data_IF_336248150209
#
_entry.id   IF_336248150209
#
_cell.length_a   1.000
_cell.length_b   1.000
_cell.length_c   1.000
_cell.angle_alpha   90.00
_cell.angle_beta   90.00
_cell.angle_gamma   90.00
#
_symmetry.space_group_name_H-M   'P 1'
#
loop_
_entity.id
_entity.type
_entity.pdbx_description
1 polymer ?
#
# COMPACT_ATOMS: atom_id res chain seq x y z
N UNK A 1 -7.78 16.31 20.49
CA UNK A 1 -8.77 14.56 20.71
C UNK A 1 -7.78 13.76 20.84
N UNK A 2 -8.02 13.32 21.93
CA UNK A 2 -7.48 12.39 22.23
C UNK A 2 -8.08 10.62 21.92
N UNK A 3 -7.53 10.61 20.41
CA UNK A 3 -8.44 8.70 20.19
C UNK A 3 -7.26 8.10 20.34
N UNK A 4 -7.56 6.95 21.51
CA UNK A 4 -6.87 5.74 21.82
C UNK A 4 -6.69 5.07 20.62
N UNK A 5 -5.72 4.90 20.20
CA UNK A 5 -5.30 3.75 18.82
C UNK A 5 -4.95 2.78 19.60
N UNK A 6 -5.50 1.29 18.94
CA UNK A 6 -4.55 0.39 19.30
C UNK A 6 -3.29 -0.04 18.99
N UNK A 7 -2.73 -0.40 19.73
CA UNK A 7 -1.37 -1.43 19.10
C UNK A 7 -1.35 -2.17 17.72
N UNK A 8 -2.05 -2.77 17.54
CA UNK A 8 -2.76 -3.56 16.37
C UNK A 8 -3.51 -2.56 15.19
N UNK A 9 -3.31 -1.41 15.52
CA UNK A 9 -3.75 -0.49 13.93
C UNK A 9 -2.83 -0.31 12.77
N UNK A 10 -3.20 -1.41 11.93
CA UNK A 10 -2.44 -1.72 10.52
C UNK A 10 -2.08 -0.47 9.79
N UNK A 11 -2.87 0.67 10.21
CA UNK A 11 -2.78 1.47 8.96
C UNK A 11 -1.27 2.75 9.91
N UNK A 12 -1.08 2.49 11.08
CA UNK A 12 0.05 2.85 12.02
C UNK A 12 1.20 2.07 11.29
N UNK A 13 1.59 0.77 11.28
CA UNK A 13 2.18 -0.07 10.96
C UNK A 13 2.78 0.39 9.65
N UNK A 14 1.85 0.53 8.59
CA UNK A 14 2.05 1.04 7.83
C UNK A 14 2.58 2.62 6.92
N UNK A 15 1.87 3.33 7.45
CA UNK A 15 2.10 4.66 7.33
C UNK A 15 3.56 5.07 8.17
N UNK A 16 3.92 4.16 9.20
CA UNK A 16 5.82 4.09 9.81
C UNK A 16 6.46 3.87 8.46
N UNK A 17 5.94 3.10 7.41
CA UNK A 17 7.27 2.57 6.38
C UNK A 17 6.78 2.70 4.97
N UNK A 18 5.58 3.65 4.87
CA UNK A 18 5.49 4.37 3.44
C UNK A 18 5.03 5.79 3.65
N UNK A 19 5.52 6.22 2.94
CA UNK A 19 5.23 7.75 2.48
C UNK A 19 3.61 8.21 1.83
N UNK A 20 2.47 9.14 2.64
CA UNK A 20 1.36 8.84 2.26
C UNK A 20 1.21 9.99 0.83
N UNK A 21 0.68 9.83 -0.16
CA UNK A 21 0.56 10.75 -0.79
C UNK A 21 -1.20 11.30 -0.93
N UNK A 22 -1.35 12.22 -1.53
CA UNK A 22 -2.99 12.83 -1.84
C UNK A 22 -3.42 13.13 -3.07
N UNK A 23 -4.25 13.18 -4.06
CA UNK A 23 -4.62 13.28 -5.03
C UNK A 23 -6.04 14.57 -4.99
N UNK A 24 -6.00 15.50 -5.75
CA UNK A 24 -6.85 17.10 -5.55
C UNK A 24 -7.91 16.30 -5.60
N UNK A 25 -8.73 15.39 -6.23
CA UNK A 25 -10.14 14.85 -5.40
C UNK A 25 -10.55 15.02 -4.02
N UNK A 26 -9.46 14.00 -3.36
CA UNK A 26 -9.96 13.88 -1.87
C UNK A 26 -10.30 15.39 -1.20
N UNK A 27 -9.19 16.63 -1.38
CA UNK A 27 -9.45 18.00 -0.76
C UNK A 27 -11.05 18.27 -1.38
N UNK A 28 -11.46 17.98 -2.37
CA UNK A 28 -12.54 18.45 -3.10
C UNK A 28 -13.98 18.31 -2.66
N UNK A 29 -14.11 16.88 -1.41
CA UNK A 29 -15.18 15.85 -1.35
C UNK A 29 -15.25 17.05 0.25
N UNK A 30 -16.64 16.92 0.60
CA UNK A 30 -17.07 17.30 1.65
C UNK A 30 -16.80 16.41 2.92
N UNK A 31 -16.55 14.65 2.53
CA UNK A 31 -15.86 13.85 3.52
C UNK A 31 -14.68 14.06 3.43
N UNK A 32 -13.67 14.84 3.37
CA UNK A 32 -12.15 15.24 3.54
C UNK A 32 -12.40 15.61 5.27
N UNK A 33 -13.18 16.08 5.78
CA UNK A 33 -13.04 16.56 7.15
C UNK A 33 -12.96 15.27 7.81
N UNK A 34 -13.67 14.23 7.56
CA UNK A 34 -13.53 12.89 8.58
C UNK A 34 -12.51 12.29 8.27
N UNK A 35 -11.97 12.52 7.06
CA UNK A 35 -10.83 11.56 6.13
C UNK A 35 -9.29 12.42 7.39
N UNK A 36 -9.87 13.55 7.59
CA UNK A 36 -8.62 14.31 8.15
C UNK A 36 -8.51 13.96 9.52
N UNK A 37 -9.44 13.63 10.28
CA UNK A 37 -10.10 13.09 11.48
C UNK A 37 -9.23 11.70 11.86
N UNK A 38 -8.72 10.74 10.68
CA UNK A 38 -8.40 9.43 10.58
C UNK A 38 -7.41 9.96 10.61
N UNK A 39 -6.48 10.10 9.66
CA UNK A 39 -5.37 10.34 8.61
C UNK A 39 -4.15 10.98 9.50
N UNK A 40 -4.52 12.20 10.17
CA UNK A 40 -3.59 13.16 10.63
C UNK A 40 -3.34 12.89 12.27
N UNK A 41 -4.06 12.21 13.28
CA UNK A 41 -3.81 11.49 14.24
C UNK A 41 -2.42 10.29 14.08
N UNK A 42 -2.72 9.71 12.71
CA UNK A 42 -2.07 8.62 12.59
C UNK A 42 -0.31 8.82 12.31
N UNK A 43 -1.10 10.01 11.03
CA UNK A 43 0.76 10.69 10.74
C UNK A 43 1.89 10.99 11.89
N UNK A 44 0.81 11.95 12.57
CA UNK A 44 1.52 12.35 14.06
C UNK A 44 2.30 11.41 14.86
N UNK A 45 1.64 10.19 14.83
CA UNK A 45 2.27 8.64 15.88
C UNK A 45 3.15 8.60 14.89
N UNK A 46 3.34 8.63 13.45
CA UNK A 46 4.51 7.88 12.85
C UNK A 46 5.67 8.83 12.36
N UNK A 47 5.63 10.21 13.19
CA UNK A 47 5.96 11.51 13.00
C UNK A 47 6.41 11.40 11.17
N UNK A 48 5.13 11.68 10.74
CA UNK A 48 5.29 11.64 9.18
C UNK A 48 3.95 12.54 8.44
N UNK A 49 4.51 12.67 7.10
CA UNK A 49 3.21 13.93 6.51
C UNK A 49 2.31 13.54 5.58
N UNK A 50 1.46 13.77 5.15
CA UNK A 50 0.80 13.85 4.15
C UNK A 50 1.72 14.89 3.40
N UNK A 51 1.95 14.16 2.00
CA UNK A 51 2.65 14.63 0.68
C UNK A 51 1.50 15.24 -0.36
N UNK A 52 1.31 16.58 -0.60
CA UNK A 52 1.04 17.08 -1.71
C UNK A 52 1.62 17.67 -2.92
N UNK A 53 1.95 16.93 -3.88
CA UNK A 53 2.22 17.42 -5.32
C UNK A 53 2.18 18.82 -5.59
N UNK A 54 3.26 19.25 -5.64
CA UNK A 54 3.15 20.94 -6.63
C UNK A 54 1.81 20.98 -7.90
N UNK A 55 1.80 20.18 -8.57
CA UNK A 55 0.67 19.92 -9.53
C UNK A 55 -0.84 19.79 -9.11
N UNK A 56 -0.94 19.42 -7.71
CA UNK A 56 -2.19 19.03 -6.99
C UNK A 56 -2.72 20.87 -6.51
N UNK A 57 -1.77 21.36 -6.03
CA UNK A 57 -2.16 22.71 -5.47
C UNK A 57 -1.97 23.56 -7.21
N UNK A 58 -1.66 23.61 -8.08
CA UNK A 58 -1.99 23.97 -9.11
C UNK A 58 -3.19 23.97 -9.98
N UNK A 59 -3.60 22.20 -9.78
CA UNK A 59 -4.67 21.89 -10.10
C UNK A 59 -5.91 23.05 -9.49
N UNK A 60 -5.70 22.97 -8.25
CA UNK A 60 -6.77 23.11 -6.88
C UNK A 60 -6.57 25.19 -7.69
N UNK A 61 -5.45 25.90 -7.05
CA UNK A 61 -5.95 27.12 -7.91
C UNK A 61 -6.46 27.33 -9.24
N UNK A 62 -6.26 26.38 -10.12
CA UNK A 62 -7.17 26.39 -11.86
C UNK A 62 -8.41 26.67 -11.39
N UNK A 63 -8.70 25.43 -10.56
CA UNK A 63 -10.22 25.17 -10.05
C UNK A 63 -11.01 26.30 -9.53
N UNK A 64 -10.36 26.98 -8.45
CA UNK A 64 -10.50 28.08 -7.83
C UNK A 64 -10.84 29.48 -8.32
N UNK A 65 -10.31 29.52 -9.28
CA UNK A 65 -10.42 30.49 -10.44
C UNK A 65 -11.90 30.58 -11.56
N UNK A 66 -11.95 29.14 -11.33
CA UNK A 66 -12.88 29.14 -12.54
C UNK A 66 -14.11 29.39 -12.31
N UNK A 67 -15.23 30.62 -13.07
CA UNK A 67 -16.13 31.47 -13.38
C UNK A 67 -17.54 30.48 -13.75
N UNK A 68 -17.34 29.45 -14.38
CA UNK A 68 -18.66 28.68 -14.58
C UNK A 68 -19.20 27.65 -13.53
N UNK A 69 -17.72 27.28 -13.13
CA UNK A 69 -18.22 26.18 -11.95
C UNK A 69 -17.86 26.55 -10.43
N UNK A 70 -19.16 28.08 -9.81
CA UNK A 70 -19.00 28.53 -8.81
C UNK A 70 -18.59 27.31 -7.55
N UNK A 71 -19.55 26.88 -7.73
CA UNK A 71 -19.57 25.60 -6.35
C UNK A 71 -18.01 24.71 -6.51
N UNK A 72 -17.92 24.64 -7.60
CA UNK A 72 -16.39 23.38 -7.86
C UNK A 72 -15.31 24.63 -6.99
N UNK A 73 -15.41 25.90 -7.85
CA UNK A 73 -14.20 26.98 -7.29
C UNK A 73 -14.32 27.57 -5.96
N UNK A 74 -15.64 27.35 -5.26
CA UNK A 74 -15.81 27.80 -3.52
C UNK A 74 -15.27 26.42 -2.60
N UNK A 75 -15.09 25.24 -3.46
CA UNK A 75 -14.61 23.95 -2.70
C UNK A 75 -12.87 24.12 -2.97
N UNK A 76 -12.65 24.48 -4.16
CA UNK A 76 -11.62 24.64 -4.59
C UNK A 76 -10.62 25.77 -3.73
N UNK A 77 -11.52 26.42 -3.50
CA UNK A 77 -10.97 27.63 -2.44
C UNK A 77 -10.59 27.40 -0.74
N UNK A 78 -11.62 26.62 -0.70
CA UNK A 78 -11.70 25.91 0.92
C UNK A 78 -10.41 24.89 1.15
N UNK A 79 -10.38 23.83 -0.10
CA UNK A 79 -9.32 22.92 0.20
C UNK A 79 -7.81 23.85 -0.05
N UNK A 80 -7.87 24.64 -0.40
CA UNK A 80 -6.44 25.23 -0.54
C UNK A 80 -5.68 26.36 0.86
N UNK A 81 -7.26 26.75 0.98
CA UNK A 81 -7.15 27.40 2.55
C UNK A 81 -7.00 26.32 3.81
N UNK A 82 -7.76 24.97 3.80
CA UNK A 82 -6.96 24.04 4.68
C UNK A 82 -6.15 23.27 4.65
N UNK A 83 -5.72 23.00 3.00
CA UNK A 83 -4.34 22.78 2.79
C UNK A 83 -2.94 24.09 3.40
N UNK A 84 -3.30 24.94 3.30
CA UNK A 84 -1.88 25.99 3.92
C UNK A 84 -2.18 25.97 5.22
N UNK A 85 -3.39 25.72 5.99
CA UNK A 85 -3.33 25.71 7.51
C UNK A 85 -2.70 24.46 7.69
N UNK A 86 -3.01 22.91 7.20
CA UNK A 86 -1.94 22.13 7.65
C UNK A 86 -0.68 22.15 7.11
N UNK A 87 -0.39 22.91 6.47
CA UNK A 87 1.38 22.87 6.12
C UNK A 87 1.88 24.26 6.90
N UNK A 88 0.93 25.03 7.61
CA UNK A 88 1.61 25.79 8.74
C UNK A 88 1.74 25.02 10.37
N UNK A 89 0.63 23.99 10.59
CA UNK A 89 0.72 23.14 11.34
C UNK A 89 1.96 21.93 11.19
N UNK A 90 2.31 21.98 10.07
CA UNK A 90 3.80 21.05 9.90
C UNK A 90 2.90 19.23 9.75
N UNK A 91 1.50 19.44 9.01
CA UNK A 91 1.01 18.41 8.88
C UNK A 91 1.10 17.52 7.84
N UNK A 92 1.06 18.65 6.87
CA UNK A 92 1.41 18.46 4.90
C UNK A 92 2.49 18.94 4.87
N UNK A 93 3.15 18.55 3.85
CA UNK A 93 4.19 18.86 3.10
C UNK A 93 3.90 18.63 1.41
N UNK A 94 4.52 20.16 0.81
CA UNK A 94 4.07 19.85 -0.69
C UNK A 94 5.35 19.95 -1.59
N UNK A 95 5.63 18.84 -2.18
CA UNK A 95 6.74 18.52 -3.07
C UNK A 95 6.42 19.19 -4.40
N UNK A 96 7.37 19.53 -5.07
CA UNK A 96 7.24 19.60 -6.70
C UNK A 96 6.84 21.52 -6.36
N UNK A 97 7.58 21.76 -8.11
CA UNK A 97 6.83 23.47 -7.41
C UNK A 97 5.51 23.69 -8.75
N UNK A 98 5.04 24.70 -8.21
CA UNK A 98 3.56 25.05 -8.93
C UNK A 98 3.62 25.35 -9.88
N UNK A 99 5.31 25.45 -10.82
CA UNK A 99 4.73 25.80 -12.13
C UNK A 99 5.51 24.74 -13.14
N UNK A 100 6.14 24.14 -12.48
CA UNK A 100 7.26 22.64 -13.03
C UNK A 100 6.81 21.82 -13.72
N UNK A 101 5.82 20.90 -12.97
CA UNK A 101 5.15 19.68 -13.66
C UNK A 101 4.14 19.98 -14.62
N UNK A 102 4.39 20.99 -16.04
CA UNK A 102 3.25 20.94 -16.99
C UNK A 102 3.37 19.32 -17.16
N UNK A 103 3.22 18.04 -16.91
CA UNK A 103 3.97 16.46 -17.71
C UNK A 103 2.24 16.12 -16.34
N UNK A 104 1.19 15.46 -16.71
CA UNK A 104 -0.09 15.65 -16.03
C UNK A 104 -0.48 14.35 -15.46
N UNK A 105 0.87 13.79 -15.62
CA UNK A 105 0.54 12.07 -14.85
C UNK A 105 0.85 11.98 -13.58
N UNK A 106 0.37 11.92 -12.50
CA UNK A 106 0.24 10.86 -11.35
C UNK A 106 1.22 9.42 -11.70
N UNK A 107 0.72 9.01 -12.94
CA UNK A 107 1.45 7.81 -13.17
C UNK A 107 3.21 7.82 -13.40
N UNK A 108 3.22 9.09 -13.80
CA UNK A 108 4.91 9.19 -14.53
C UNK A 108 5.46 9.58 -12.64
N UNK A 109 5.02 10.31 -11.87
CA UNK A 109 5.89 10.50 -10.93
C UNK A 109 5.89 9.55 -9.92
N UNK A 110 4.82 8.52 -9.91
CA UNK A 110 4.79 7.54 -9.14
C UNK A 110 5.37 5.74 -9.59
N UNK A 111 5.69 6.50 -10.73
CA UNK A 111 6.51 5.03 -11.97
C UNK A 111 7.85 5.52 -11.35
N UNK A 112 8.51 7.00 -11.33
CA UNK A 112 9.64 6.76 -10.87
C UNK A 112 10.03 6.60 -9.22
N UNK A 113 9.22 7.07 -8.57
CA UNK A 113 9.02 6.93 -7.21
C UNK A 113 9.08 5.96 -6.16
N UNK A 114 8.68 5.02 -7.05
CA UNK A 114 8.16 3.50 -6.82
C UNK A 114 9.67 2.73 -6.75
N UNK A 115 10.56 3.23 -7.00
CA UNK A 115 11.59 2.78 -7.38
C UNK A 115 12.66 2.57 -6.12
N UNK A 116 12.66 3.77 -5.50
CA UNK A 116 13.13 4.31 -4.54
C UNK A 116 12.63 4.52 -2.88
N UNK A 117 11.04 4.63 -3.12
CA UNK A 117 10.15 4.68 -2.10
C UNK A 117 9.04 4.11 -1.72
N UNK A 118 8.67 3.48 -0.80
CA UNK A 118 7.64 2.56 -0.49
C UNK A 118 6.22 3.66 -0.42
N UNK A 119 4.88 3.78 -1.10
CA UNK A 119 4.45 4.83 -1.58
C UNK A 119 2.95 4.55 -0.97
N UNK A 120 2.10 5.68 -0.40
CA UNK A 120 0.33 5.12 -0.39
C UNK A 120 -0.22 6.18 -1.24
N UNK A 121 -0.73 5.90 -2.38
CA UNK A 121 -2.16 6.59 -3.09
C UNK A 121 -3.13 7.26 -2.34
N UNK A 122 -3.42 8.27 -1.44
CA UNK A 122 -5.12 8.50 -1.62
C UNK A 122 -5.46 9.15 -2.09
N UNK A 123 -6.89 8.60 -3.04
CA UNK A 123 -7.82 8.91 -3.74
C UNK A 123 -9.20 8.83 -3.76
N UNK A 124 -9.95 9.50 -3.68
CA UNK A 124 -11.49 9.00 -4.17
C UNK A 124 -11.79 8.86 -5.21
N UNK A 125 -10.78 8.99 -6.44
CA UNK A 125 -10.70 8.40 -8.38
C UNK A 125 -10.89 7.22 -8.08
N UNK A 126 -11.73 6.27 -8.13
CA UNK A 126 -11.32 4.76 -8.51
C UNK A 126 -10.38 4.53 -9.65
N UNK A 127 -10.72 5.43 -10.81
CA UNK A 127 -9.97 4.83 -11.93
C UNK A 127 -8.62 4.94 -11.64
N UNK A 128 -7.97 6.37 -10.77
CA UNK A 128 -6.76 7.12 -10.65
C UNK A 128 -6.05 5.63 -10.22
N UNK A 129 -6.51 5.13 -9.07
CA UNK A 129 -6.44 3.99 -7.94
C UNK A 129 -6.09 3.03 -8.93
N UNK A 130 -7.07 2.40 -9.62
CA UNK A 130 -6.94 0.98 -10.37
C UNK A 130 -5.49 1.68 -11.48
N UNK A 131 -5.48 2.61 -12.10
CA UNK A 131 -4.06 3.17 -12.64
C UNK A 131 -2.57 2.75 -12.18
N UNK A 132 -2.62 3.18 -11.21
CA UNK A 132 -1.52 3.75 -9.78
C UNK A 132 -1.82 2.22 -9.32
N UNK A 133 -2.04 1.27 -9.41
CA UNK A 133 -2.29 -0.11 -8.49
C UNK A 133 -1.84 -1.12 -9.75
N UNK A 134 -1.95 -0.91 -11.05
CA UNK A 134 -1.38 -1.76 -12.31
C UNK A 134 -0.07 -1.53 -12.32
N UNK A 135 0.60 -0.68 -11.42
CA UNK A 135 1.99 0.05 -11.72
C UNK A 135 2.52 -1.02 -10.90
N UNK A 136 2.15 -1.35 -9.76
CA UNK A 136 3.02 -3.15 -9.03
C UNK A 136 3.12 -4.24 -10.65
N UNK A 137 2.32 -4.11 -11.01
CA UNK A 137 2.08 -5.51 -12.26
C UNK A 137 2.96 -5.42 -13.21
N UNK A 138 3.21 -4.15 -13.46
CA UNK A 138 4.26 -3.82 -14.97
C UNK A 138 5.54 -4.53 -14.87
N UNK A 139 5.59 -5.39 -15.83
CA UNK A 139 7.00 -6.42 -15.87
C UNK A 139 7.83 -5.98 -16.38
N UNK A 140 8.01 -4.60 -17.10
CA UNK A 140 9.75 -3.59 -17.25
C UNK A 140 10.12 -3.49 -16.35
N UNK A 141 9.72 -3.08 -15.13
CA UNK A 141 10.62 -2.73 -13.98
C UNK A 141 10.14 -3.24 -12.72
N UNK A 142 11.12 -4.49 -11.82
CA UNK A 142 10.68 -5.62 -10.65
C UNK A 142 11.09 -4.31 -9.70
N UNK A 143 9.95 -3.50 -9.12
CA UNK A 143 10.81 -2.76 -7.91
C UNK A 143 10.32 -3.89 -6.86
N UNK A 144 11.04 -4.69 -5.94
CA UNK A 144 10.64 -4.27 -4.72
C UNK A 144 9.66 -3.76 -3.75
N UNK A 145 9.96 -2.25 -3.93
CA UNK A 145 8.66 -1.56 -3.23
C UNK A 145 7.19 -1.78 -4.27
N UNK A 146 5.83 -2.17 -3.14
CA UNK A 146 4.72 -1.92 -3.60
C UNK A 146 4.09 -1.01 -3.57
N UNK A 147 3.44 -0.12 -4.12
CA UNK A 147 2.57 0.59 -4.29
C UNK A 147 1.43 0.65 -3.48
N UNK A 148 0.85 1.00 -2.49
CA UNK A 148 -0.89 0.67 -1.70
C UNK A 148 -1.73 1.81 -2.37
N UNK A 149 -2.62 1.47 -2.37
CA UNK A 149 -3.98 2.03 -2.81
C UNK A 149 -4.93 2.53 -1.87
N UNK A 150 -5.16 3.49 -1.26
CA UNK A 150 -6.02 3.44 -0.19
C UNK A 150 -7.49 4.63 -0.94
N UNK A 151 -8.47 3.84 -0.76
CA UNK A 151 -9.83 4.70 -1.45
C UNK A 151 -10.26 5.47 -0.35
N UNK A 152 -10.72 6.62 -0.23
CA UNK A 152 -11.71 7.56 0.25
C UNK A 152 -13.05 6.96 0.18
N UNK A 153 -14.02 7.14 1.10
CA UNK A 153 -14.83 6.03 0.87
C UNK A 153 -16.38 7.77 0.95
N UNK A 154 -17.32 7.60 0.21
CA UNK A 154 -18.05 8.93 0.19
C UNK A 154 -18.51 9.32 1.54
N UNK A 155 -18.72 8.42 2.35
CA UNK A 155 -18.53 8.42 4.36
C UNK A 155 -17.64 9.21 4.87
N UNK A 156 -16.49 9.23 3.92
CA UNK A 156 -15.33 9.80 4.69
C UNK A 156 -14.21 8.78 5.17
N UNK A 157 -14.70 7.61 5.34
CA UNK A 157 -13.72 6.40 5.82
C UNK A 157 -13.14 5.82 4.78
N UNK A 158 -11.89 5.95 4.93
CA UNK A 158 -10.70 5.07 4.22
C UNK A 158 -10.53 3.63 4.43
N UNK A 159 -10.72 2.91 3.10
CA UNK A 159 -10.79 1.25 2.93
C UNK A 159 -9.28 1.57 2.40
N UNK A 160 -8.50 0.67 3.35
CA UNK A 160 -7.33 0.35 2.86
C UNK A 160 -6.49 -0.97 2.33
N UNK A 161 -7.78 -1.55 2.25
CA UNK A 161 -8.24 -3.07 1.03
C UNK A 161 -8.65 -3.03 -0.23
N UNK A 162 -8.86 -1.59 -0.37
CA UNK A 162 -9.84 -1.07 -1.47
C UNK A 162 -9.21 -1.58 -3.19
N UNK A 163 -7.72 -1.93 -3.03
CA UNK A 163 -7.35 -2.83 -4.04
C UNK A 163 -7.77 -4.31 -3.85
N UNK A 164 -9.41 -4.72 -4.19
CA UNK A 164 -9.48 -5.73 -4.34
C UNK A 164 -8.78 -6.65 -5.48
N UNK A 165 -8.22 -7.47 -5.38
CA UNK A 165 -7.16 -8.51 -6.17
C UNK A 165 -7.93 -8.60 -7.40
N UNK A 166 -7.00 -8.16 -8.48
CA UNK A 166 -7.26 -8.25 -10.13
C UNK A 166 -8.41 -9.59 -10.28
N UNK A 167 -9.56 -9.15 -10.60
CA UNK A 167 -10.95 -9.74 -11.29
C UNK A 167 -10.36 -10.51 -12.47
N UNK A 168 -10.21 -12.03 -11.93
CA UNK A 168 -8.72 -12.52 -12.60
C UNK A 168 -9.31 -12.78 -14.30
N UNK A 169 -9.38 -11.62 -15.66
CA UNK A 169 -9.85 -12.07 -16.29
C UNK A 169 -9.22 -12.07 -17.44
N UNK A 170 -7.09 -12.66 -17.19
CA UNK A 170 -6.16 -12.36 -17.98
C UNK A 170 -5.96 -14.07 -17.44
N UNK A 171 -6.18 -15.00 -18.33
CA UNK A 171 -6.00 -16.14 -18.09
C UNK A 171 -4.88 -16.43 -17.42
N UNK A 172 -4.89 -16.83 -16.08
CA UNK A 172 -3.86 -17.32 -15.36
C UNK A 172 -3.01 -18.65 -15.60
N UNK A 173 -1.74 -17.97 -15.94
CA UNK A 173 -0.78 -19.26 -16.24
C UNK A 173 -1.08 -20.26 -15.88
N UNK A 174 -1.26 -21.83 -16.05
CA UNK A 174 -2.14 -22.47 -15.39
C UNK A 174 -0.73 -22.88 -14.02
N UNK A 175 -1.29 -22.62 -12.55
CA UNK A 175 -0.44 -23.14 -11.70
C UNK A 175 0.35 -24.70 -11.94
N UNK A 176 1.13 -24.51 -11.61
CA UNK A 176 1.66 -26.45 -12.50
C UNK A 176 1.09 -27.28 -10.73
N UNK A 177 0.78 -28.38 -11.53
CA UNK A 177 -0.55 -29.18 -10.60
C UNK A 177 0.53 -30.19 -10.74
N UNK A 178 1.10 -30.34 -9.01
CA UNK A 178 2.16 -31.70 -8.36
C UNK A 178 1.05 -32.36 -7.10
N UNK A 179 1.73 -33.30 -7.37
CA UNK A 179 1.22 -34.63 -6.05
C UNK A 179 2.19 -34.55 -5.05
N UNK A 180 1.67 -34.09 -3.82
CA UNK A 180 2.07 -34.60 -2.61
C UNK A 180 2.93 -35.90 -2.78
N UNK A 181 3.96 -36.25 -1.86
CA UNK A 181 4.88 -37.22 -1.84
C UNK A 181 4.69 -38.16 -0.58
N UNK A 182 3.76 -37.51 0.49
CA UNK A 182 3.24 -38.01 1.59
C UNK A 182 1.69 -38.64 1.32
N UNK A 183 0.93 -37.71 1.53
CA UNK A 183 -0.65 -37.84 0.99
C UNK A 183 -0.67 -38.01 -0.26
N UNK A 184 -0.25 -37.97 -1.57
CA UNK A 184 -1.04 -37.96 -2.62
C UNK A 184 -1.84 -36.66 -3.36
N UNK A 185 -2.52 -36.13 -2.20
CA UNK A 185 -3.40 -34.57 -3.00
C UNK A 185 -2.22 -33.76 -4.14
N UNK A 186 -3.07 -33.38 -4.38
CA UNK A 186 -2.79 -32.67 -5.50
C UNK A 186 -2.54 -31.05 -4.75
N UNK A 187 -1.60 -30.30 -5.42
CA UNK A 187 -1.28 -29.06 -4.75
C UNK A 187 -0.31 -28.64 -5.90
N UNK A 188 -0.52 -26.85 -5.80
CA UNK A 188 -0.52 -26.25 -7.00
C UNK A 188 0.55 -25.13 -7.18
N UNK A 189 1.81 -24.81 -7.81
CA UNK A 189 2.95 -24.16 -7.59
C UNK A 189 2.32 -23.12 -8.68
N UNK A 190 1.98 -22.14 -8.57
CA UNK A 190 2.50 -20.54 -9.15
C UNK A 190 3.43 -20.19 -9.99
N UNK A 191 3.56 -19.96 -10.92
CA UNK A 191 4.64 -19.29 -12.05
C UNK A 191 5.71 -18.83 -11.00
N UNK A 192 4.95 -17.87 -10.17
CA UNK A 192 5.64 -16.62 -9.50
C UNK A 192 6.08 -17.34 -8.50
N UNK A 193 5.77 -18.45 -7.72
CA UNK A 193 6.47 -19.46 -6.50
C UNK A 193 7.68 -19.83 -6.67
N UNK A 194 7.41 -20.86 -8.18
CA UNK A 194 8.43 -21.49 -8.83
C UNK A 194 9.95 -20.40 -9.29
N UNK A 195 9.52 -19.31 -9.67
CA UNK A 195 10.79 -18.23 -9.99
C UNK A 195 11.40 -17.83 -8.97
N UNK A 196 10.47 -17.97 -7.76
CA UNK A 196 11.13 -17.38 -6.43
C UNK A 196 11.89 -18.46 -5.61
N UNK A 197 11.54 -20.09 -6.15
CA UNK A 197 12.59 -21.05 -5.58
C UNK A 197 13.28 -21.01 -6.14
N UNK A 198 14.06 -20.70 -7.53
CA UNK A 198 14.79 -21.19 -8.29
C UNK A 198 16.07 -19.72 -7.99
N UNK A 199 15.46 -18.79 -8.18
CA UNK A 199 16.46 -17.44 -7.81
C UNK A 199 17.11 -17.74 -6.49
N UNK A 200 16.57 -18.11 -5.38
CA UNK A 200 16.92 -18.22 -4.13
C UNK A 200 17.67 -19.49 -3.97
N UNK A 201 17.85 -20.28 -4.89
CA UNK A 201 17.95 -21.77 -4.96
C UNK A 201 17.38 -22.68 -3.75
N UNK A 202 16.54 -22.08 -3.37
CA UNK A 202 15.52 -22.87 -2.46
C UNK A 202 14.93 -24.48 -3.40
N UNK A 203 15.10 -25.81 -2.80
CA UNK A 203 14.40 -26.74 -3.11
C UNK A 203 12.51 -26.86 -3.62
N UNK A 204 12.23 -26.89 -4.70
CA UNK A 204 10.80 -27.18 -5.28
C UNK A 204 10.12 -28.16 -3.83
N UNK A 205 8.94 -27.58 -3.68
CA UNK A 205 8.16 -28.16 -2.62
C UNK A 205 7.90 -29.82 -3.26
N UNK A 206 7.97 -30.80 -2.32
CA UNK A 206 7.29 -32.12 -2.86
C UNK A 206 6.31 -32.46 -1.89
N UNK A 207 5.84 -31.57 -1.00
CA UNK A 207 4.64 -31.81 0.13
C UNK A 207 3.52 -30.69 -0.12
N UNK A 208 2.25 -31.12 -0.15
CA UNK A 208 1.74 -30.19 0.15
C UNK A 208 2.03 -29.58 1.49
N UNK A 209 1.56 -28.00 2.00
CA UNK A 209 1.37 -27.22 2.91
C UNK A 209 0.87 -27.93 4.07
N UNK A 210 -0.11 -28.93 4.67
CA UNK A 210 -0.26 -29.81 5.42
C UNK A 210 1.03 -30.56 5.91
N UNK A 211 1.39 -31.17 5.06
CA UNK A 211 2.40 -32.37 5.44
C UNK A 211 3.66 -31.77 5.73
N UNK A 212 3.60 -30.56 4.65
CA UNK A 212 5.23 -29.98 4.87
C UNK A 212 5.30 -28.95 6.12
N UNK A 213 4.12 -28.93 6.58
CA UNK A 213 4.08 -27.64 7.80
C UNK A 213 4.14 -29.05 8.95
N UNK A 214 3.82 -29.84 9.40
CA UNK A 214 3.72 -31.05 9.85
C UNK A 214 5.28 -31.67 10.00
N UNK A 215 5.51 -32.03 9.13
CA UNK A 215 7.13 -32.33 8.71
C UNK A 215 7.69 -31.58 9.70
N UNK A 216 8.10 -30.41 9.21
CA UNK A 216 8.70 -29.01 10.26
C UNK A 216 7.98 -28.78 11.43
N UNK A 217 7.04 -29.04 12.14
CA UNK A 217 6.82 -29.12 13.39
C UNK A 217 7.51 -30.14 14.20
N UNK A 218 7.40 -31.35 13.25
CA UNK A 218 8.26 -32.95 14.27
C UNK A 218 9.59 -32.64 14.36
N UNK A 219 10.17 -31.83 13.01
CA UNK A 219 11.35 -31.80 12.95
C UNK A 219 12.11 -30.95 13.86
N UNK A 220 11.06 -29.55 14.01
CA UNK A 220 11.21 -28.60 15.29
C UNK A 220 11.53 -29.30 17.03
N UNK A 221 10.28 -30.61 16.71
CA UNK A 221 10.13 -30.93 18.09
C UNK A 221 11.17 -32.34 18.50
N UNK A 222 11.56 -32.27 17.60
CA UNK A 222 13.24 -33.70 17.57
C UNK A 222 14.12 -33.14 17.36
N UNK A 223 14.24 -31.76 17.24
CA UNK A 223 15.73 -30.64 17.92
C UNK A 223 15.80 -30.78 18.86
N UNK A 224 14.02 -29.71 19.77
CA UNK A 224 14.17 -29.79 21.04
C UNK A 224 14.66 -30.80 21.63
N UNK A 225 13.66 -32.16 21.62
CA UNK A 225 14.49 -33.49 22.38
C UNK A 225 15.94 -33.68 22.60
N UNK A 226 16.38 -33.33 21.27
CA UNK A 226 17.97 -33.42 20.88
C UNK A 226 18.83 -32.73 21.88
N UNK A 227 18.48 -31.40 22.07
CA UNK A 227 19.09 -30.62 22.80
C UNK A 227 19.33 -30.79 24.70
N UNK A 228 18.29 -31.13 24.91
CA UNK A 228 17.79 -31.74 26.39
C UNK A 228 18.68 -32.83 26.81
N UNK A 229 19.03 -33.94 26.02
CA UNK A 229 20.46 -35.36 26.03
C UNK A 229 21.72 -35.03 26.58
N UNK A 230 21.80 -33.74 26.73
CA UNK A 230 23.77 -33.87 26.83
C UNK A 230 23.70 -33.01 29.07
N UNK A 231 22.85 -33.43 29.74
CA UNK A 231 23.33 -33.18 31.07
C UNK A 231 22.51 -33.93 31.64
N UNK A 232 23.25 -35.59 32.51
CA UNK A 232 23.21 -36.13 33.48
C UNK A 232 23.83 -37.61 32.60
N UNK A 233 25.07 -37.64 33.66
CA UNK A 233 26.04 -38.63 33.35
C UNK A 233 27.23 -38.33 33.85
N UNK A 234 27.18 -38.29 34.71
CA UNK A 234 28.69 -39.09 35.97
C UNK A 234 27.98 -38.44 37.62
N UNK A 235 27.19 -39.86 38.17
CA UNK A 235 27.98 -39.92 39.64
C UNK A 235 27.48 -41.73 39.61
#
# INVERSE_FOLDING_TARGET
>A
MNIRVSSNDYMLKILSTYKLYADTNIFLQNSWEKCKEIIFPRLAQCNRKLIVLGSVMAELRKLANATDKLAVACRAQKAINDINSLVAQKLIRIEGDDASFADHDFLSTFTSRRLTENIILLSADKGLLEDVDRLNYSQAVHSYRQILVWYQEPNGFINTNWAKQPKNDQAKAPAEQRYCVTCGKPFYLSAAHRYFLETKGIAIPIHCDDCGNLIKKIAEKGRFLKGVGRFFGNL
#
